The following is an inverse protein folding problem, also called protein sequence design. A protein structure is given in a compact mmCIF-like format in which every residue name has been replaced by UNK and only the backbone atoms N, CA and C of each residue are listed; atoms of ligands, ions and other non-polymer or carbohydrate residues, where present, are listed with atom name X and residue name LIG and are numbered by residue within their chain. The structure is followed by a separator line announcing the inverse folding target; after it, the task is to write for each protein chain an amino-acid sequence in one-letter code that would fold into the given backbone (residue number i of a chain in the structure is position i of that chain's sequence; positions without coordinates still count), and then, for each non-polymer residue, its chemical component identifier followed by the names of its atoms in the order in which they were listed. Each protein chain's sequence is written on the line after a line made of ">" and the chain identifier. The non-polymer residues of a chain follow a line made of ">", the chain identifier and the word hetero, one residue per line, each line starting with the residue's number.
data_IF_791176163100
#
_entry.id   IF_791176163100
#
_cell.length_a   1.000
_cell.length_b   1.000
_cell.length_c   1.000
_cell.angle_alpha   90.00
_cell.angle_beta   90.00
_cell.angle_gamma   90.00
#
_symmetry.space_group_name_H-M   'P 1'
#
loop_
_entity.id
_entity.type
_entity.pdbx_description
1 polymer ?
#
# COMPACT_ATOMS: atom_id res chain seq x y z
N UNK A 1 12.19 3.08 14.07
CA UNK A 1 13.73 3.77 13.21
C UNK A 1 13.23 4.46 12.13
N UNK A 2 13.61 5.84 12.08
CA UNK A 2 12.80 7.06 11.32
C UNK A 2 14.11 6.49 10.11
N UNK A 3 13.86 6.46 8.69
CA UNK A 3 13.89 5.95 7.61
C UNK A 3 14.77 7.18 7.49
N UNK A 4 15.86 6.93 7.09
CA UNK A 4 17.16 7.95 6.82
C UNK A 4 16.87 8.42 5.47
N UNK A 5 16.50 9.75 4.97
CA UNK A 5 16.08 10.54 3.74
C UNK A 5 17.10 10.46 2.56
N UNK A 6 16.88 9.01 2.06
CA UNK A 6 17.99 9.79 0.32
C UNK A 6 17.90 10.20 -0.32
N UNK A 7 17.30 11.56 -0.07
CA UNK A 7 17.03 12.44 -1.00
C UNK A 7 18.13 13.75 -0.42
N UNK A 8 17.64 13.93 0.92
CA UNK A 8 18.91 15.09 1.62
C UNK A 8 20.00 14.67 0.99
N UNK A 9 20.33 13.68 1.13
CA UNK A 9 21.90 13.41 0.93
C UNK A 9 22.17 14.04 -0.66
N UNK A 10 21.39 14.16 -1.81
CA UNK A 10 21.23 14.53 -3.09
C UNK A 10 21.38 15.94 -2.99
N UNK A 11 20.49 16.45 -2.35
CA UNK A 11 19.94 18.00 -2.57
C UNK A 11 21.36 18.81 -2.24
N UNK A 12 22.18 17.62 -1.06
CA UNK A 12 23.63 18.28 -0.82
C UNK A 12 24.49 18.66 -1.39
N UNK A 13 24.92 17.55 -2.21
CA UNK A 13 25.87 17.41 -3.08
C UNK A 13 25.24 18.19 -4.53
N UNK A 14 24.31 18.18 -4.78
CA UNK A 14 23.30 19.39 -6.21
C UNK A 14 24.22 20.75 -5.36
N UNK A 15 23.84 21.18 -4.47
CA UNK A 15 23.98 22.25 -4.03
C UNK A 15 25.30 22.72 -3.89
N UNK A 16 26.54 21.93 -3.38
CA UNK A 16 27.80 21.81 -3.53
C UNK A 16 28.33 22.17 -4.88
N UNK A 17 27.58 21.09 -5.34
CA UNK A 17 28.44 20.95 -7.17
C UNK A 17 28.28 22.73 -8.03
N UNK A 18 26.54 23.13 -7.33
CA UNK A 18 26.38 24.32 -7.71
C UNK A 18 27.17 25.36 -7.34
N UNK A 19 27.64 25.62 -5.96
CA UNK A 19 28.67 26.36 -5.90
C UNK A 19 30.21 26.54 -6.34
N UNK A 20 30.45 25.46 -6.10
CA UNK A 20 31.46 24.72 -7.51
C UNK A 20 31.78 25.45 -9.08
N UNK A 21 30.46 25.29 -9.44
CA UNK A 21 30.04 25.79 -10.83
C UNK A 21 30.38 27.27 -10.90
N UNK A 22 29.28 27.86 -9.99
CA UNK A 22 29.22 29.31 -9.48
C UNK A 22 31.27 30.28 -9.22
N UNK A 23 31.94 29.09 -8.67
CA UNK A 23 33.42 29.93 -8.64
C UNK A 23 33.98 29.51 -9.41
N UNK A 24 33.47 28.86 -10.49
CA UNK A 24 34.09 29.09 -12.05
C UNK A 24 33.41 29.46 -12.98
N UNK A 25 32.40 30.19 -12.86
CA UNK A 25 31.78 30.59 -14.11
C UNK A 25 32.31 32.42 -14.04
N UNK A 26 32.60 32.54 -15.79
CA UNK A 26 32.93 33.98 -15.73
C UNK A 26 31.61 34.97 -15.56
N UNK A 27 30.67 34.55 -15.88
CA UNK A 27 28.99 34.82 -15.98
C UNK A 27 28.21 34.31 -15.33
N UNK A 28 27.29 35.18 -14.33
CA UNK A 28 26.35 35.33 -13.80
C UNK A 28 24.83 34.82 -14.82
N UNK A 29 24.99 34.82 -16.41
CA UNK A 29 24.06 34.14 -16.97
C UNK A 29 24.06 33.01 -17.31
N UNK A 30 25.37 32.51 -16.74
CA UNK A 30 25.12 30.86 -17.75
C UNK A 30 24.74 30.13 -16.45
N UNK A 31 24.70 30.12 -15.22
CA UNK A 31 24.17 29.76 -14.09
C UNK A 31 23.04 29.95 -13.54
N UNK A 32 22.43 30.71 -14.00
CA UNK A 32 20.86 31.81 -13.19
C UNK A 32 19.66 31.04 -13.81
N UNK A 33 19.65 29.98 -15.15
CA UNK A 33 18.89 28.69 -15.31
C UNK A 33 18.99 27.39 -14.71
N UNK A 34 19.88 27.27 -14.05
CA UNK A 34 20.17 26.36 -13.35
C UNK A 34 19.61 26.75 -12.00
N UNK A 35 20.17 27.76 -11.77
CA UNK A 35 19.48 28.22 -9.57
C UNK A 35 18.09 28.30 -9.71
N UNK A 36 17.74 28.59 -10.74
CA UNK A 36 16.15 28.31 -10.84
C UNK A 36 15.20 27.10 -11.04
N UNK A 37 16.47 26.49 -12.31
CA UNK A 37 15.76 24.72 -11.58
C UNK A 37 15.75 23.69 -10.38
N UNK A 38 17.37 24.42 -9.84
CA UNK A 38 17.59 23.59 -8.85
C UNK A 38 16.42 24.07 -7.66
N UNK A 39 15.90 25.19 -7.35
CA UNK A 39 15.38 25.68 -6.55
C UNK A 39 14.45 25.40 -6.54
N UNK A 40 13.21 25.23 -7.57
CA UNK A 40 12.51 24.30 -8.47
C UNK A 40 12.14 22.69 -7.67
N UNK A 41 13.46 22.28 -7.89
CA UNK A 41 13.61 20.60 -7.41
C UNK A 41 14.07 20.87 -6.36
N UNK A 42 14.70 21.88 -5.24
CA UNK A 42 14.14 21.29 -3.88
C UNK A 42 13.24 22.15 -3.37
N UNK A 43 12.30 22.95 -4.16
CA UNK A 43 11.11 22.94 -3.33
C UNK A 43 9.89 22.57 -3.54
N UNK A 44 9.99 21.49 -4.43
CA UNK A 44 8.70 20.22 -4.43
C UNK A 44 9.43 19.11 -4.05
N UNK A 45 8.66 18.55 -3.25
CA UNK A 45 8.24 16.96 -2.89
C UNK A 45 8.73 15.74 -4.13
N UNK A 46 8.08 16.19 -5.34
CA UNK A 46 7.96 15.76 -6.55
C UNK A 46 7.87 16.51 -7.28
N UNK A 47 8.58 16.01 -8.08
CA UNK A 47 8.87 17.03 -9.94
C UNK A 47 7.66 16.96 -10.40
N UNK A 48 6.48 15.65 -10.62
CA UNK A 48 5.35 15.77 -11.34
C UNK A 48 4.76 15.68 -10.24
N UNK A 49 3.34 16.27 -10.36
CA UNK A 49 2.10 16.29 -9.28
C UNK A 49 1.66 14.60 -8.84
N UNK A 50 1.76 14.33 -8.20
CA UNK A 50 0.89 13.30 -7.74
C UNK A 50 -0.40 12.79 -8.41
N UNK A 51 -0.83 12.56 -9.15
CA UNK A 51 -2.51 12.32 -10.04
C UNK A 51 -2.85 11.66 -9.23
N UNK A 52 -4.28 11.95 -8.58
CA UNK A 52 -5.24 11.12 -7.51
C UNK A 52 -6.05 10.24 -9.18
N UNK A 53 -5.54 9.60 -9.22
CA UNK A 53 -6.74 8.08 -9.91
C UNK A 53 -8.16 8.17 -9.51
N UNK A 54 -8.93 8.22 -10.60
CA UNK A 54 -10.33 9.18 -9.92
C UNK A 54 -11.28 8.09 -9.60
N UNK A 55 -11.35 8.24 -8.25
CA UNK A 55 -12.01 7.56 -7.13
C UNK A 55 -13.17 6.84 -7.49
N UNK A 56 -13.92 6.19 -8.88
CA UNK A 56 -14.67 5.66 -9.75
C UNK A 56 -14.83 4.34 -9.11
N UNK A 57 -13.19 3.53 -8.55
CA UNK A 57 -13.15 2.08 -8.07
C UNK A 57 -13.34 1.65 -6.99
N UNK A 58 -13.98 2.49 -6.05
CA UNK A 58 -14.54 2.79 -4.25
C UNK A 58 -15.48 1.42 -4.53
N UNK A 59 -16.30 0.57 -5.24
CA UNK A 59 -17.07 0.03 -5.50
C UNK A 59 -17.85 -0.71 -4.54
N UNK A 60 -16.79 -1.99 -4.22
CA UNK A 60 -16.46 -3.42 -3.00
C UNK A 60 -16.23 -2.54 -1.73
N UNK A 61 -15.54 -1.61 -1.32
CA UNK A 61 -15.27 -0.87 -0.48
C UNK A 61 -16.62 -0.72 0.71
N UNK A 62 -17.47 0.12 0.17
CA UNK A 62 -18.56 0.34 1.00
C UNK A 62 -19.77 -0.93 0.51
N UNK A 63 -19.43 -1.71 0.05
CA UNK A 63 -20.56 -3.06 -1.02
C UNK A 63 -20.60 -4.47 -0.35
N UNK A 64 -19.32 -4.50 0.62
CA UNK A 64 -18.69 -5.67 0.53
C UNK A 64 -19.53 -6.58 1.82
N UNK A 65 -20.81 -6.34 2.30
CA UNK A 65 -21.71 -6.86 3.36
C UNK A 65 -23.14 -6.70 2.47
N UNK A 66 -23.16 -5.82 1.75
CA UNK A 66 -24.53 -5.74 0.75
C UNK A 66 -24.49 -6.92 -0.14
N UNK A 67 -23.10 -7.34 -1.10
CA UNK A 67 -22.93 -8.69 -1.80
C UNK A 67 -23.66 -9.54 -1.84
N UNK A 68 -24.46 -9.92 -2.68
CA UNK A 68 -25.08 -11.80 -2.58
C UNK A 68 -24.01 -12.34 -2.38
N UNK A 69 -24.45 -13.52 -1.47
CA UNK A 69 -23.89 -15.13 -1.28
C UNK A 69 -22.77 -15.42 -2.72
N UNK A 70 -23.45 -15.30 -3.63
CA UNK A 70 -22.64 -15.70 -4.64
C UNK A 70 -21.42 -15.02 -4.89
N UNK A 71 -21.62 -13.54 -5.15
CA UNK A 71 -21.02 -12.02 -5.27
C UNK A 71 -19.39 -12.08 -4.61
N UNK A 72 -20.09 -12.34 -3.06
CA UNK A 72 -18.95 -12.58 -2.13
C UNK A 72 -18.56 -14.28 -2.28
N UNK A 73 -18.86 -15.08 -2.49
CA UNK A 73 -17.66 -16.30 -2.49
C UNK A 73 -17.03 -16.02 -3.52
N UNK A 74 -16.88 -15.69 -5.00
CA UNK A 74 -16.58 -15.78 -5.60
C UNK A 74 -15.20 -14.44 -6.03
N UNK A 75 -15.46 -13.17 -4.90
CA UNK A 75 -15.03 -12.41 -4.38
C UNK A 75 -13.72 -12.72 -3.62
N UNK A 76 -14.14 -13.67 -2.10
CA UNK A 76 -13.45 -13.59 -1.21
C UNK A 76 -13.45 -15.13 -1.04
N UNK A 77 -13.80 -15.65 -2.10
CA UNK A 77 -13.77 -17.26 -1.93
C UNK A 77 -13.91 -18.16 -0.33
N UNK A 78 -15.01 -17.24 0.23
CA UNK A 78 -15.51 -18.00 1.31
C UNK A 78 -16.85 -17.54 2.18
N UNK A 79 -17.64 -18.05 2.99
CA UNK A 79 -18.36 -17.22 2.74
C UNK A 79 -18.80 -15.95 3.98
N UNK A 80 -19.88 -15.64 3.99
CA UNK A 80 -20.39 -14.00 4.83
C UNK A 80 -19.65 -14.47 6.15
N UNK A 81 -20.46 -16.03 6.55
CA UNK A 81 -20.14 -16.22 8.00
C UNK A 81 -18.69 -16.74 8.52
N UNK A 82 -18.16 -17.20 7.40
CA UNK A 82 -16.31 -18.17 8.05
C UNK A 82 -15.91 -16.46 8.13
N UNK A 83 -16.39 -15.63 6.77
CA UNK A 83 -15.50 -14.28 6.82
C UNK A 83 -15.56 -13.28 8.48
N UNK A 84 -16.62 -13.11 8.59
CA UNK A 84 -17.07 -12.72 9.56
C UNK A 84 -16.20 -13.32 11.20
N UNK A 85 -16.53 -14.49 11.26
CA UNK A 85 -15.93 -15.27 12.10
C UNK A 85 -14.47 -15.45 12.16
N UNK A 86 -13.67 -15.38 10.76
CA UNK A 86 -12.32 -14.81 10.84
C UNK A 86 -11.89 -13.27 10.90
N UNK A 87 -12.35 -12.66 10.63
CA UNK A 87 -12.32 -11.02 10.93
C UNK A 87 -12.54 -10.75 12.69
N UNK A 88 -13.05 -11.31 13.16
CA UNK A 88 -13.41 -11.27 14.44
C UNK A 88 -12.53 -12.40 15.13
N UNK A 89 -11.55 -13.07 14.57
CA UNK A 89 -10.39 -13.20 15.45
C UNK A 89 -9.02 -12.75 15.55
N UNK A 90 -8.85 -11.99 14.09
CA UNK A 90 -7.75 -11.18 13.82
C UNK A 90 -7.75 -9.49 14.15
N UNK A 91 -8.93 -9.04 14.29
CA UNK A 91 -9.16 -8.26 14.47
C UNK A 91 -8.37 -7.36 15.68
N UNK A 92 -8.01 -8.27 16.83
CA UNK A 92 -7.38 -7.72 18.25
C UNK A 92 -6.11 -7.93 17.61
N UNK A 93 -5.28 -8.57 16.64
CA UNK A 93 -3.86 -8.68 16.59
C UNK A 93 -3.40 -7.19 16.37
N UNK A 94 -2.42 -7.16 16.80
CA UNK A 94 -1.63 -6.10 16.71
C UNK A 94 -1.00 -5.99 15.19
N UNK A 95 -0.62 -6.85 14.35
CA UNK A 95 -1.02 -6.38 13.03
C UNK A 95 -1.89 -5.62 12.29
N UNK A 96 -2.78 -5.60 12.64
CA UNK A 96 -4.16 -4.74 12.09
C UNK A 96 -4.48 -3.18 13.24
N UNK A 97 -3.19 -2.98 14.28
CA UNK A 97 -3.39 -2.03 15.23
C UNK A 97 -1.88 -1.10 14.68
N UNK A 98 -2.36 0.06 14.87
CA UNK A 98 -1.25 1.49 14.71
C UNK A 98 -0.87 1.96 15.45
N UNK A 99 0.10 2.43 15.77
CA UNK A 99 0.81 3.37 16.77
C UNK A 99 0.77 5.07 16.10
N UNK A 100 0.16 5.29 14.91
CA UNK A 100 0.18 6.52 14.17
C UNK A 100 -1.03 7.21 14.57
N UNK A 101 -0.74 8.45 13.98
CA UNK A 101 -2.17 9.16 13.94
C UNK A 101 -3.14 9.25 12.81
N UNK A 102 -2.35 8.48 12.07
CA UNK A 102 -3.44 7.93 10.82
C UNK A 102 -4.29 6.69 11.26
N UNK A 103 -5.61 6.42 11.31
CA UNK A 103 -5.97 5.44 11.44
C UNK A 103 -6.08 3.81 10.31
N UNK A 104 -5.11 2.84 11.06
CA UNK A 104 -5.46 1.81 10.00
C UNK A 104 -6.29 1.23 9.57
N UNK A 105 -6.63 0.73 8.18
CA UNK A 105 -8.09 0.47 7.56
C UNK A 105 -8.45 -0.73 7.92
N UNK A 106 -9.74 -1.24 8.39
CA UNK A 106 -10.77 -2.02 8.91
C UNK A 106 -10.04 -3.68 8.41
N UNK A 107 -9.64 -4.31 9.03
CA UNK A 107 -9.07 -5.77 8.57
C UNK A 107 -10.25 -6.71 7.86
N UNK A 108 -11.23 -6.43 8.03
CA UNK A 108 -12.43 -7.12 7.61
C UNK A 108 -12.18 -6.53 5.65
N UNK A 109 -11.68 -5.03 5.42
CA UNK A 109 -11.52 -4.86 4.24
C UNK A 109 -10.15 -4.95 3.89
N UNK A 110 -8.88 -5.48 4.61
CA UNK A 110 -7.81 -5.94 4.31
C UNK A 110 -7.61 -7.62 3.89
N UNK A 111 -8.49 -7.81 4.95
CA UNK A 111 -8.92 -9.53 4.36
C UNK A 111 -9.23 -10.00 3.18
N UNK A 112 -10.21 -8.84 2.70
CA UNK A 112 -11.10 -9.09 1.51
C UNK A 112 -10.27 -9.06 0.16
N UNK A 113 -9.43 -7.87 0.61
CA UNK A 113 -7.93 -7.77 -0.27
C UNK A 113 -6.99 -9.16 -0.63
N UNK A 114 -6.87 -9.71 -0.01
CA UNK A 114 -6.21 -10.21 0.69
C UNK A 114 -6.33 -11.51 -0.29
N UNK A 115 -7.70 -12.12 0.23
CA UNK A 115 -8.48 -13.64 -0.15
C UNK A 115 -8.49 -12.95 -1.50
N UNK A 116 -9.17 -11.89 -2.02
CA UNK A 116 -9.37 -11.96 -3.37
C UNK A 116 -7.91 -12.03 -4.03
N UNK A 117 -6.86 -11.43 -4.05
CA UNK A 117 -5.99 -11.57 -4.68
C UNK A 117 -5.25 -13.02 -4.84
N UNK A 118 -5.43 -13.80 -3.50
CA UNK A 118 -4.81 -15.27 -3.28
C UNK A 118 -6.08 -16.23 -3.56
N UNK A 119 -6.72 -15.76 -4.04
CA UNK A 119 -8.20 -16.96 -4.80
C UNK A 119 -8.09 -16.37 -6.86
N UNK A 120 -6.92 -15.07 -7.28
CA UNK A 120 -7.33 -14.77 -8.21
C UNK A 120 -6.09 -15.78 -9.13
N UNK A 121 -6.25 -16.13 -9.64
CA UNK A 121 -5.30 -16.69 -10.92
C UNK A 121 -4.52 -15.98 -11.85
N UNK A 122 -3.29 -16.22 -12.31
CA UNK A 122 -2.23 -15.62 -13.17
C UNK A 122 -2.71 -14.22 -12.91
N UNK A 123 -2.94 -13.53 -14.16
CA UNK A 123 -2.50 -12.20 -14.12
C UNK A 123 -4.36 -11.50 -13.36
N UNK A 124 -4.88 -12.06 -13.01
CA UNK A 124 -6.06 -11.96 -11.99
C UNK A 124 -5.80 -11.22 -10.78
N UNK A 125 -4.37 -11.96 -10.39
CA UNK A 125 -3.68 -11.79 -9.15
C UNK A 125 -2.83 -10.48 -9.26
N UNK A 126 -2.68 -9.80 -10.54
CA UNK A 126 -2.18 -8.35 -10.60
C UNK A 126 -2.39 -7.48 -9.80
N UNK A 127 -1.36 -6.56 -9.31
CA UNK A 127 -1.89 -5.59 -8.73
C UNK A 127 -2.59 -4.59 -9.20
N UNK A 128 -2.48 -4.15 -10.69
CA UNK A 128 -3.36 -3.44 -10.92
C UNK A 128 -4.87 -3.64 -10.95
N UNK A 129 -5.11 -5.17 -11.99
CA UNK A 129 -6.42 -5.87 -11.38
C UNK A 129 -7.42 -5.41 -9.99
N UNK A 130 -6.49 -5.50 -8.98
CA UNK A 130 -7.24 -5.19 -7.36
C UNK A 130 -6.78 -4.16 -7.05
N UNK A 131 -6.18 -3.21 -7.75
CA UNK A 131 -6.84 -1.65 -7.87
C UNK A 131 -7.74 -1.60 -8.34
N UNK A 132 -7.56 -1.94 -10.01
CA UNK A 132 -9.36 -1.28 -10.03
C UNK A 132 -10.30 -2.24 -9.40
N UNK A 133 -9.92 -3.08 -8.75
CA UNK A 133 -11.06 -3.59 -8.46
C UNK A 133 -11.85 -3.00 -6.60
N UNK A 134 -10.68 -2.79 -6.16
CA UNK A 134 -10.71 -2.13 -5.04
C UNK A 134 -10.68 -0.56 -4.68
N UNK A 135 -10.15 0.21 -5.33
CA UNK A 135 -9.58 1.69 -5.44
C UNK A 135 -8.88 1.80 -3.96
N UNK A 136 -8.05 0.84 -4.39
CA UNK A 136 -6.89 1.28 -3.34
C UNK A 136 -4.83 0.84 -4.05
N UNK A 137 -4.44 1.94 -3.30
CA UNK A 137 -3.16 1.75 -4.13
C UNK A 137 -2.80 0.70 -3.85
N UNK A 138 -1.42 0.53 -4.53
CA UNK A 138 -0.56 -1.23 -5.10
C UNK A 138 0.34 -1.24 -3.99
N UNK A 139 1.08 -0.05 -3.08
CA UNK A 139 1.21 -0.51 -1.69
C UNK A 139 0.38 -1.07 -0.74
N UNK A 140 -0.45 -0.39 -0.19
CA UNK A 140 -1.67 -0.87 0.69
C UNK A 140 -1.88 -2.48 0.24
N UNK A 141 -2.61 -2.83 -0.83
CA UNK A 141 -2.54 -4.05 -1.24
C UNK A 141 -1.70 -5.08 -0.97
N UNK A 142 0.19 -4.62 -1.17
CA UNK A 142 0.98 -5.07 -0.97
C UNK A 142 1.05 -5.48 1.28
N UNK A 143 0.77 -4.26 1.58
CA UNK A 143 0.83 -4.59 3.04
C UNK A 143 0.02 -5.30 3.39
N UNK A 144 -1.71 -4.83 3.16
CA UNK A 144 -2.46 -5.95 3.62
C UNK A 144 -2.48 -7.32 2.72
N UNK A 145 -2.14 -7.84 1.91
CA UNK A 145 -1.51 -9.41 2.35
C UNK A 145 -0.51 -9.39 2.89
N UNK A 146 0.33 -9.22 3.19
CA UNK A 146 1.70 -9.68 4.46
C UNK A 146 1.35 -9.93 5.53
N UNK A 147 -0.14 -8.74 5.90
CA UNK A 147 -0.15 -8.88 6.99
C UNK A 147 -1.12 -9.91 7.40
N UNK A 148 -2.20 -10.26 6.35
CA UNK A 148 -2.60 -11.21 6.56
C UNK A 148 -2.69 -12.67 6.43
N UNK A 149 -1.64 -12.70 5.30
CA UNK A 149 -0.77 -13.95 5.44
C UNK A 149 0.19 -14.28 6.58
N UNK A 150 0.53 -13.21 7.35
CA UNK A 150 1.15 -13.83 8.84
C UNK A 150 0.67 -13.83 9.82
N UNK A 151 -0.86 -13.34 9.94
CA UNK A 151 -1.78 -13.76 10.97
C UNK A 151 -2.54 -15.02 10.98
N UNK A 152 -2.33 -15.27 9.02
CA UNK A 152 -3.32 -16.99 9.00
C UNK A 152 -2.11 -17.80 9.34
N UNK A 153 -0.75 -18.27 8.97
CA UNK A 153 0.21 -18.34 9.33
C UNK A 153 0.13 -18.53 10.83
N UNK A 154 0.23 -17.64 11.76
CA UNK A 154 -0.04 -17.36 13.23
C UNK A 154 -1.63 -18.26 13.53
N UNK A 155 -2.58 -18.48 13.09
CA UNK A 155 -3.53 -18.99 13.59
C UNK A 155 -3.32 -20.94 13.04
N UNK A 156 -2.52 -20.92 11.78
CA UNK A 156 -2.40 -22.32 11.50
C UNK A 156 -2.28 -23.22 12.50
N UNK A 157 -1.11 -23.15 13.49
CA UNK A 157 -0.59 -23.41 14.31
C UNK A 157 -2.08 -24.21 15.93
N UNK A 158 -2.51 -23.29 15.61
CA UNK A 158 -4.04 -23.51 16.33
C UNK A 158 -5.03 -24.60 16.12
N UNK A 159 -5.18 -24.55 14.31
CA UNK A 159 -6.17 -25.26 13.66
C UNK A 159 -6.26 -26.28 13.15
N UNK A 160 -4.85 -25.86 12.82
CA UNK A 160 -4.77 -27.25 11.62
C UNK A 160 -4.00 -28.25 12.42
N UNK A 161 -4.36 -29.66 12.48
CA UNK A 161 -3.73 -30.63 13.39
C UNK A 161 -4.16 -31.59 12.37
N UNK A 162 -3.38 -32.68 12.12
CA UNK A 162 -3.70 -33.81 11.53
C UNK A 162 -4.49 -34.47 12.65
N UNK A 163 -5.00 -35.49 11.64
CA UNK A 163 -6.31 -36.21 12.54
C UNK A 163 -5.67 -37.21 12.61
N UNK A 164 -5.58 -37.03 14.11
CA UNK A 164 -5.16 -38.62 14.74
C UNK A 164 -6.08 -39.56 14.59
N UNK A 165 -5.70 -41.12 14.32
CA UNK A 165 -6.28 -41.87 13.98
C UNK A 165 -6.92 -42.48 15.72
N UNK A 166 -8.26 -42.45 15.51
CA UNK A 166 -8.54 -43.01 16.65
C UNK A 166 -8.28 -44.67 16.88
#
# INVERSE_FOLDING_TARGET
>A
MPKASKRLPLIQTLNSLQLIDALKSDSYSDIQEDIILLDMITSQRYINPCRRYPSHYMYIMNDLQTLSSEKFQQLCRTTHESFEKLVAKIQADKNFQNSSQNKQRNPAIQLAVALSRLGSNCNGATLGKIVMLFGISHGAIVFYTQRVIHILMKLKRKVIVWPTIE
#
